data_IF_585742114936
#
_entry.id   IF_585742114936
#
_cell.length_a   1.000
_cell.length_b   1.000
_cell.length_c   1.000
_cell.angle_alpha   90.00
_cell.angle_beta   90.00
_cell.angle_gamma   90.00
#
_symmetry.space_group_name_H-M   'P 1'
#
loop_
_entity.id
_entity.type
_entity.pdbx_description
1 polymer ?
#
# COMPACT_ATOMS: atom_id res chain seq x y z
N UNK A 1 -28.95 3.06 2.68
CA UNK A 1 -28.54 3.20 1.29
C UNK A 1 -27.71 1.79 0.81
N UNK A 2 -29.18 0.78 -0.10
CA UNK A 2 -28.63 -0.03 -0.51
C UNK A 2 -28.52 0.00 -2.26
N UNK A 3 -27.46 0.53 -2.32
CA UNK A 3 -27.23 0.70 -3.67
C UNK A 3 -25.89 0.40 -4.15
N UNK A 4 -25.49 0.00 -5.15
CA UNK A 4 -24.43 -0.50 -5.90
C UNK A 4 -23.51 0.67 -5.41
N UNK A 5 -22.29 0.84 -5.57
CA UNK A 5 -21.44 2.31 -5.15
C UNK A 5 -20.28 1.84 -6.77
N UNK A 6 -20.34 2.95 -6.89
CA UNK A 6 -19.91 3.74 -8.64
C UNK A 6 -18.75 3.55 -8.16
N UNK A 7 -17.60 2.94 -8.58
CA UNK A 7 -15.86 3.27 -8.38
C UNK A 7 -15.14 3.21 -9.90
N UNK A 8 -14.65 4.49 -9.67
CA UNK A 8 -13.06 4.88 -10.51
C UNK A 8 -11.63 4.53 -10.11
N UNK A 9 -10.83 4.03 -11.04
CA UNK A 9 -9.38 3.81 -10.80
C UNK A 9 -8.65 4.58 -11.44
N UNK A 10 -8.09 5.66 -10.76
CA UNK A 10 -6.62 6.14 -11.03
C UNK A 10 -5.92 5.51 -11.03
N UNK A 11 -4.65 5.35 -12.20
CA UNK A 11 -3.15 4.27 -12.55
C UNK A 11 -3.89 3.01 -13.02
N UNK A 12 -3.28 2.73 -14.41
CA UNK A 12 -3.43 2.06 -14.72
C UNK A 12 -2.23 1.08 -15.04
N UNK A 13 -1.34 0.52 -13.82
CA UNK A 13 -0.53 0.14 -14.04
C UNK A 13 -0.54 -1.48 -13.54
N UNK A 14 0.64 -2.31 -13.46
CA UNK A 14 0.66 -3.88 -12.75
C UNK A 14 -0.66 -4.42 -12.48
N UNK A 15 -0.75 -3.53 -11.18
CA UNK A 15 -1.88 -3.58 -9.69
C UNK A 15 -3.24 -3.85 -10.32
N UNK A 16 -3.36 -2.84 -11.46
CA UNK A 16 -4.90 -2.56 -11.64
C UNK A 16 -5.75 -3.77 -12.13
N UNK A 17 -4.94 -4.47 -13.11
CA UNK A 17 -5.66 -6.05 -13.77
C UNK A 17 -6.19 -6.42 -12.19
N UNK A 18 -5.53 -6.91 -11.42
CA UNK A 18 -5.65 -7.42 -9.79
C UNK A 18 -7.04 -6.76 -9.44
N UNK A 19 -7.16 -5.27 -9.60
CA UNK A 19 -8.60 -4.59 -9.07
C UNK A 19 -9.58 -4.79 -9.58
N UNK A 20 -9.40 -4.28 -10.94
CA UNK A 20 -10.31 -4.91 -11.82
C UNK A 20 -11.29 -5.88 -12.00
N UNK A 21 -10.35 -7.00 -12.15
CA UNK A 21 -10.64 -8.46 -11.60
C UNK A 21 -11.38 -9.04 -10.57
N UNK A 22 -10.80 -8.92 -9.39
CA UNK A 22 -11.20 -9.10 -8.14
C UNK A 22 -12.28 -8.20 -7.81
N UNK A 23 -12.62 -6.84 -8.27
CA UNK A 23 -13.77 -6.21 -8.20
C UNK A 23 -15.24 -6.64 -8.26
N UNK A 24 -15.19 -7.53 -9.39
CA UNK A 24 -16.33 -8.29 -10.19
C UNK A 24 -16.84 -9.35 -8.56
N UNK A 25 -16.29 -9.58 -7.74
CA UNK A 25 -16.75 -10.73 -6.57
C UNK A 25 -17.49 -10.00 -5.48
N UNK A 26 -17.05 -8.88 -5.99
CA UNK A 26 -17.73 -7.98 -4.76
C UNK A 26 -19.55 -7.23 -5.30
N UNK A 27 -20.54 -7.45 -4.80
CA UNK A 27 -21.47 -7.42 -5.47
C UNK A 27 -22.46 -5.89 -4.99
N UNK A 28 -21.66 -5.18 -3.78
CA UNK A 28 -21.54 -4.20 -3.46
C UNK A 28 -20.78 -2.73 -4.26
N UNK A 29 -20.12 -2.73 -5.40
CA UNK A 29 -19.49 -2.13 -5.77
C UNK A 29 -19.37 -2.37 -6.93
N UNK A 30 -19.34 -1.23 -8.56
CA UNK A 30 -19.26 -1.67 -9.50
C UNK A 30 -18.07 -0.53 -10.06
N UNK A 31 -16.88 -1.11 -10.50
CA UNK A 31 -16.12 -0.13 -11.21
C UNK A 31 -16.65 0.01 -12.74
N UNK A 32 -16.59 1.27 -13.29
CA UNK A 32 -17.22 1.80 -14.22
C UNK A 32 -16.07 2.60 -15.09
N UNK A 33 -15.30 3.48 -14.83
CA UNK A 33 -14.20 3.95 -15.45
C UNK A 33 -12.69 3.91 -14.77
N UNK A 34 -11.93 3.94 -15.60
CA UNK A 34 -10.49 4.64 -15.02
C UNK A 34 -9.97 5.25 -15.94
N UNK A 35 -8.51 6.34 -15.50
CA UNK A 35 -7.93 6.71 -15.86
C UNK A 35 -6.51 6.87 -15.32
N UNK A 36 -5.43 7.02 -16.64
CA UNK A 36 -4.28 7.37 -16.01
C UNK A 36 -3.39 8.47 -17.12
N UNK A 37 -2.26 9.05 -16.49
CA UNK A 37 -1.29 10.35 -17.11
C UNK A 37 -0.68 9.46 -18.65
N UNK A 38 -1.10 8.09 -18.92
CA UNK A 38 -0.79 7.50 -20.32
C UNK A 38 -1.87 6.90 -20.48
N UNK A 39 -2.84 8.08 -21.32
CA UNK A 39 -3.78 7.20 -21.95
C UNK A 39 -4.00 6.35 -22.77
N UNK A 40 -2.80 5.75 -22.84
CA UNK A 40 -2.75 4.33 -23.77
C UNK A 40 -3.18 3.36 -23.15
N UNK A 41 -2.59 3.43 -21.64
CA UNK A 41 -2.78 2.66 -20.51
C UNK A 41 -4.10 2.81 -19.87
N UNK A 42 -4.73 3.85 -19.80
CA UNK A 42 -6.03 3.55 -19.38
C UNK A 42 -7.41 3.22 -20.83
N UNK A 43 -6.59 3.49 -22.22
CA UNK A 43 -7.64 2.46 -23.00
C UNK A 43 -7.37 1.11 -23.01
N UNK A 44 -5.98 0.64 -22.66
CA UNK A 44 -5.65 -1.13 -22.66
C UNK A 44 -6.79 -1.44 -21.53
N UNK A 45 -6.72 -1.15 -20.54
CA UNK A 45 -7.55 -1.27 -19.31
C UNK A 45 -8.79 -1.31 -19.82
N UNK A 46 -9.61 -0.18 -20.54
CA UNK A 46 -10.88 -0.16 -20.06
C UNK A 46 -11.28 -0.93 -21.20
N UNK A 47 -10.88 -1.79 -22.20
CA UNK A 47 -10.90 -1.86 -23.32
C UNK A 47 -11.14 -4.02 -22.72
N UNK A 48 -10.02 -4.31 -22.29
CA UNK A 48 -9.83 -5.82 -21.72
C UNK A 48 -10.99 -5.63 -20.03
N UNK A 49 -11.29 -4.82 -19.22
CA UNK A 49 -12.23 -4.90 -18.27
C UNK A 49 -13.38 -4.32 -18.78
N UNK A 50 -13.94 -3.84 -19.43
CA UNK A 50 -15.45 -3.13 -20.02
C UNK A 50 -15.23 -1.99 -19.14
N UNK A 51 -14.88 -1.37 -19.22
CA UNK A 51 -14.83 0.23 -18.16
C UNK A 51 -14.77 1.16 -19.24
N UNK A 52 -15.04 2.39 -18.87
CA UNK A 52 -15.11 3.39 -19.54
C UNK A 52 -13.71 4.22 -19.35
N UNK A 53 -12.67 4.87 -20.18
CA UNK A 53 -11.68 5.26 -20.25
C UNK A 53 -11.74 6.32 -19.79
N UNK A 54 -10.92 7.72 -19.38
CA UNK A 54 -11.11 8.79 -18.72
C UNK A 54 -9.77 9.59 -18.77
N UNK A 55 -10.17 11.02 -18.72
CA UNK A 55 -8.66 11.19 -18.32
C UNK A 55 -9.26 11.67 -17.44
N UNK A 56 -8.08 12.06 -16.12
CA UNK A 56 -7.82 12.40 -14.94
C UNK A 56 -9.44 13.00 -14.44
N UNK A 57 -9.01 14.13 -15.07
CA UNK A 57 -10.09 16.02 -14.85
C UNK A 57 -11.48 14.86 -14.92
N UNK A 58 -11.64 14.27 -16.43
CA UNK A 58 -13.01 14.09 -16.38
C UNK A 58 -13.50 12.79 -15.26
N UNK A 59 -12.85 11.99 -14.75
CA UNK A 59 -13.05 11.18 -14.03
C UNK A 59 -13.49 11.43 -12.74
N UNK A 60 -12.97 12.54 -12.29
CA UNK A 60 -12.89 13.47 -11.08
C UNK A 60 -13.95 13.71 -11.00
N UNK A 61 -14.54 14.75 -12.07
CA UNK A 61 -15.51 15.45 -12.65
C UNK A 61 -17.20 14.66 -12.24
N UNK A 62 -16.68 12.97 -12.91
CA UNK A 62 -18.11 12.21 -13.13
C UNK A 62 -18.49 11.80 -11.60
N UNK A 63 -19.76 11.11 -12.09
CA UNK A 63 -20.32 10.51 -10.83
C UNK A 63 -20.59 9.33 -10.02
N UNK A 64 -19.25 9.12 -9.59
CA UNK A 64 -18.14 8.19 -8.70
C UNK A 64 -18.47 8.62 -7.38
N UNK A 65 -18.72 7.38 -6.27
CA UNK A 65 -19.13 6.95 -4.95
C UNK A 65 -17.37 7.34 -4.37
N UNK A 66 -16.55 6.62 -4.88
CA UNK A 66 -14.84 6.12 -4.43
C UNK A 66 -14.41 6.39 -5.84
N UNK A 67 -13.08 6.34 -5.40
CA UNK A 67 -11.81 6.71 -6.07
C UNK A 67 -10.94 5.94 -5.54
N UNK A 68 -10.37 4.85 -6.51
CA UNK A 68 -9.23 4.04 -6.05
C UNK A 68 -7.86 4.66 -6.95
N UNK A 69 -6.67 4.79 -5.45
CA UNK A 69 -5.57 5.62 -6.38
C UNK A 69 -4.87 4.31 -6.25
N UNK A 70 -4.08 3.94 -7.49
CA UNK A 70 -3.43 3.00 -7.92
C UNK A 70 -1.94 3.47 -8.61
N UNK A 71 -1.41 4.91 -8.37
CA UNK A 71 -0.81 5.38 -8.72
C UNK A 71 0.54 5.45 -8.00
N UNK A 72 1.65 5.41 -8.52
CA UNK A 72 3.00 5.47 -7.45
C UNK A 72 3.29 6.25 -6.34
N UNK A 73 3.69 5.37 -5.34
CA UNK A 73 4.10 6.22 -3.93
C UNK A 73 4.24 8.00 -3.61
N UNK A 74 5.21 8.30 -4.80
CA UNK A 74 5.23 9.71 -4.40
C UNK A 74 3.95 10.23 -5.53
N UNK A 75 2.76 10.06 -6.15
CA UNK A 75 1.74 10.49 -6.32
C UNK A 75 0.60 10.49 -5.44
N UNK A 76 0.64 9.22 -4.47
CA UNK A 76 -0.56 8.96 -3.69
C UNK A 76 -1.13 9.96 -2.91
N UNK A 77 -0.31 11.45 -2.22
CA UNK A 77 -0.93 12.39 -1.92
C UNK A 77 -1.91 13.55 -2.63
N UNK A 78 -0.96 13.44 -3.74
CA UNK A 78 -1.60 14.42 -4.53
C UNK A 78 -2.72 13.93 -5.39
N UNK A 79 -2.79 12.98 -5.28
CA UNK A 79 -4.26 12.00 -6.05
C UNK A 79 -5.29 12.02 -4.99
N UNK A 80 -4.87 11.52 -3.59
CA UNK A 80 -6.09 11.14 -2.95
C UNK A 80 -6.42 12.37 -2.74
N UNK A 81 -5.90 13.90 -2.01
CA UNK A 81 -6.35 14.91 -2.02
C UNK A 81 -7.38 15.15 -2.86
N UNK A 82 -6.81 15.40 -4.45
CA UNK A 82 -7.86 15.40 -5.74
C UNK A 82 -9.11 14.87 -5.69
N UNK A 83 -9.25 13.65 -5.65
CA UNK A 83 -9.96 12.35 -5.33
C UNK A 83 -11.07 13.20 -3.82
N UNK A 84 -10.73 13.19 -2.88
CA UNK A 84 -11.37 13.70 -2.07
C UNK A 84 -11.65 15.04 -1.96
N UNK A 85 -11.02 15.83 -3.02
CA UNK A 85 -11.40 17.44 -3.35
C UNK A 85 -12.84 17.87 -3.68
N UNK A 86 -12.46 16.85 -5.42
CA UNK A 86 -13.86 16.43 -5.96
C UNK A 86 -15.21 15.62 -5.14
N UNK A 87 -14.84 15.52 -3.48
CA UNK A 87 -16.13 14.88 -3.08
C UNK A 87 -16.44 14.01 -3.03
N UNK A 88 -15.41 12.95 -3.71
CA UNK A 88 -15.24 11.34 -3.61
C UNK A 88 -14.39 10.54 -2.63
N UNK A 89 -15.11 9.54 -2.18
CA UNK A 89 -14.32 8.91 -1.29
C UNK A 89 -13.14 8.08 -1.88
N UNK A 90 -12.02 7.98 -0.94
CA UNK A 90 -10.90 7.43 -1.93
C UNK A 90 -10.28 5.93 -1.19
N UNK A 91 -9.79 5.24 -2.07
CA UNK A 91 -9.05 3.64 -1.24
C UNK A 91 -7.78 3.67 -2.26
N UNK A 92 -6.51 4.08 -1.44
CA UNK A 92 -5.31 4.12 -1.63
C UNK A 92 -4.50 2.75 -1.94
N UNK A 93 -3.56 2.52 -2.77
CA UNK A 93 -2.44 1.51 -3.02
C UNK A 93 -1.38 1.86 -1.52
N UNK A 94 -0.71 1.67 -0.93
CA UNK A 94 0.39 1.31 -0.05
C UNK A 94 1.30 2.02 -0.87
N UNK A 95 2.48 2.78 0.27
CA UNK A 95 1.91 3.35 1.33
C UNK A 95 0.79 4.43 1.25
N UNK A 96 0.01 4.77 2.17
CA UNK A 96 -1.11 5.82 1.87
C UNK A 96 -0.30 7.42 1.88
N UNK A 97 1.04 7.74 2.31
CA UNK A 97 1.70 8.45 2.11
C UNK A 97 3.33 8.27 2.64
N UNK A 98 4.36 9.32 1.91
CA UNK A 98 5.07 9.65 2.36
C UNK A 98 5.78 9.90 3.35
N UNK A 99 4.93 10.65 4.09
CA UNK A 99 5.44 11.48 5.05
C UNK A 99 4.12 11.78 6.32
N UNK A 100 4.15 11.17 7.66
CA UNK A 100 3.15 11.34 8.54
C UNK A 100 2.21 13.07 8.56
N UNK A 101 2.97 14.09 7.84
CA UNK A 101 2.10 14.84 7.71
C UNK A 101 0.84 14.73 6.69
N UNK A 102 1.48 14.46 5.68
CA UNK A 102 0.45 14.42 4.40
C UNK A 102 -0.30 13.26 4.62
N UNK A 103 -0.34 12.05 5.44
CA UNK A 103 -1.40 10.79 6.17
C UNK A 103 -2.62 12.21 6.96
N UNK A 104 -1.99 12.78 7.97
CA UNK A 104 -2.56 13.85 8.62
C UNK A 104 -3.45 14.53 7.90
N UNK A 105 -2.90 15.37 6.98
CA UNK A 105 -4.04 16.10 5.64
C UNK A 105 -4.73 15.94 5.26
N UNK A 106 -4.71 14.23 4.47
CA UNK A 106 -5.62 13.75 4.07
C UNK A 106 -6.53 13.36 4.78
N UNK A 107 -6.55 12.89 6.24
CA UNK A 107 -7.31 12.12 7.25
C UNK A 107 -8.24 13.57 7.33
N UNK A 108 -7.53 14.79 7.60
CA UNK A 108 -8.30 15.61 8.27
C UNK A 108 -9.09 16.69 7.23
N UNK A 109 -8.54 16.46 6.26
CA UNK A 109 -9.84 16.67 4.78
C UNK A 109 -10.85 15.84 4.81
N UNK A 110 -10.63 14.64 4.72
CA UNK A 110 -11.99 13.70 4.39
C UNK A 110 -12.88 13.49 5.87
N UNK A 111 -12.21 14.18 6.65
CA UNK A 111 -13.47 14.25 7.95
C UNK A 111 -13.90 15.76 7.78
N UNK A 112 -13.27 16.92 7.44
CA UNK A 112 -13.84 17.90 6.93
C UNK A 112 -14.93 18.01 6.03
N UNK A 113 -14.69 17.20 4.74
CA UNK A 113 -15.77 16.93 3.78
C UNK A 113 -16.73 15.51 4.21
N UNK A 114 -16.57 14.99 5.62
CA UNK A 114 -17.85 13.57 5.83
C UNK A 114 -17.29 12.56 4.61
N UNK A 115 -16.14 12.78 4.02
CA UNK A 115 -15.53 11.49 3.05
C UNK A 115 -14.72 10.63 4.13
N UNK A 116 -14.39 9.31 3.49
CA UNK A 116 -13.65 8.29 3.74
C UNK A 116 -12.32 8.36 2.98
N UNK A 117 -11.04 7.78 3.37
CA UNK A 117 -10.22 7.59 3.16
C UNK A 117 -9.62 6.63 3.82
N UNK A 118 -9.08 5.07 2.93
CA UNK A 118 -9.18 4.52 3.56
C UNK A 118 -7.29 3.85 2.73
N UNK A 119 -6.38 2.62 2.96
CA UNK A 119 -5.36 2.07 2.44
C UNK A 119 -5.22 0.85 2.60
N UNK A 120 -4.64 0.33 1.34
CA UNK A 120 -4.60 -1.16 0.98
C UNK A 120 -2.76 -1.25 2.67
N UNK A 121 -2.84 -2.34 2.99
CA UNK A 121 -2.55 -3.36 2.41
C UNK A 121 -4.35 -3.90 3.28
N UNK A 122 -4.94 -4.68 2.62
CA UNK A 122 -6.26 -5.69 3.31
C UNK A 122 -5.98 -7.00 3.71
N UNK A 123 -4.57 -7.70 4.03
CA UNK A 123 -4.27 -9.03 4.18
C UNK A 123 -4.67 -9.53 5.79
N UNK A 124 -4.66 -8.46 6.48
CA UNK A 124 -5.40 -8.64 7.90
C UNK A 124 -6.78 -9.04 7.66
N UNK A 125 -7.73 -8.61 6.98
CA UNK A 125 -8.76 -9.42 6.71
C UNK A 125 -8.67 -10.62 6.30
N UNK A 126 -8.19 -11.03 5.63
CA UNK A 126 -7.80 -12.20 5.61
C UNK A 126 -8.01 -13.72 6.29
N UNK A 127 -8.42 -14.77 6.53
CA UNK A 127 -9.52 -15.73 7.30
C UNK A 127 -8.13 -16.10 8.05
N UNK A 128 -6.84 -16.08 7.53
CA UNK A 128 -5.55 -16.93 8.77
C UNK A 128 -5.54 -15.57 9.70
N UNK A 129 -5.15 -14.17 9.04
CA UNK A 129 -5.61 -13.25 10.35
C UNK A 129 -6.48 -13.23 11.00
N UNK A 130 -7.89 -13.02 10.92
CA UNK A 130 -9.18 -12.94 11.44
C UNK A 130 -8.88 -14.26 12.76
N UNK A 131 -9.02 -15.48 12.12
CA UNK A 131 -8.63 -16.68 13.28
C UNK A 131 -7.59 -16.54 14.22
N UNK A 132 -6.23 -15.98 13.48
CA UNK A 132 -5.59 -15.43 14.91
C UNK A 132 -5.80 -14.44 15.78
N UNK A 133 -7.04 -13.23 15.26
CA UNK A 133 -7.19 -12.40 16.26
C UNK A 133 -8.63 -12.68 16.60
N UNK A 134 -9.14 -13.58 16.39
CA UNK A 134 -10.44 -14.52 16.59
C UNK A 134 -9.64 -14.87 18.28
N UNK A 135 -8.61 -16.23 18.62
CA UNK A 135 -7.76 -16.97 19.06
C UNK A 135 -7.67 -16.02 20.63
N UNK A 136 -6.76 -14.88 19.97
CA UNK A 136 -6.20 -14.09 20.23
C UNK A 136 -7.61 -13.42 21.66
N UNK A 137 -8.27 -12.76 20.91
CA UNK A 137 -9.73 -12.76 21.43
C UNK A 137 -10.67 -13.31 22.80
N UNK A 138 -10.03 -14.23 22.38
CA UNK A 138 -10.70 -15.70 23.39
C UNK A 138 -10.07 -15.68 24.21
N UNK A 139 -8.89 -15.10 24.59
CA UNK A 139 -7.80 -15.13 26.03
C UNK A 139 -7.56 -16.83 25.91
N UNK A 140 -7.65 -17.58 25.08
CA UNK A 140 -6.90 -18.92 24.93
C UNK A 140 -5.62 -18.85 25.68
N UNK A 141 -4.83 -17.77 24.64
CA UNK A 141 -3.35 -17.68 24.65
C UNK A 141 -2.74 -17.01 25.50
N UNK A 142 -3.34 -16.44 26.37
CA UNK A 142 -3.31 -15.58 27.35
C UNK A 142 -2.57 -14.29 27.23
N UNK A 143 -2.07 -13.45 27.87
CA UNK A 143 -1.85 -12.11 27.65
C UNK A 143 -0.77 -11.97 26.30
N UNK A 144 -0.86 -11.25 25.69
CA UNK A 144 0.53 -11.16 24.45
C UNK A 144 1.54 -9.96 25.18
N UNK A 145 3.11 -11.17 24.72
CA UNK A 145 4.29 -10.27 25.75
C UNK A 145 5.39 -10.35 25.13
N UNK A 146 5.43 -10.34 24.20
CA UNK A 146 6.50 -10.22 22.99
C UNK A 146 6.42 -11.00 22.02
N UNK A 147 7.29 -10.49 20.44
CA UNK A 147 7.48 -12.05 20.09
C UNK A 147 8.64 -11.07 18.78
N UNK A 148 8.71 -11.76 17.94
CA UNK A 148 9.13 -11.38 16.86
C UNK A 148 8.72 -11.13 15.22
N UNK A 149 8.85 -10.55 14.24
CA UNK A 149 8.23 -10.10 12.86
C UNK A 149 9.45 -10.11 12.56
N UNK A 150 9.66 -10.68 11.24
CA UNK A 150 10.32 -10.42 9.91
C UNK A 150 10.12 -10.54 8.76
N UNK A 151 10.30 -9.72 8.00
CA UNK A 151 10.04 -9.43 6.41
C UNK A 151 11.96 -9.31 5.66
N UNK A 152 12.13 -10.81 5.22
CA UNK A 152 13.73 -10.70 4.67
C UNK A 152 13.63 -11.46 3.43
N UNK A 153 14.50 -10.62 2.13
CA UNK A 153 14.61 -10.66 1.08
C UNK A 153 15.87 -10.75 0.53
N UNK A 154 15.83 -11.43 -0.89
CA UNK A 154 17.32 -10.52 -1.78
C UNK A 154 17.17 -9.20 -2.57
N UNK A 155 16.01 -8.82 -2.15
CA UNK A 155 15.47 -7.69 -3.10
C UNK A 155 14.56 -7.34 -4.37
N UNK A 156 14.38 -6.66 -5.07
CA UNK A 156 13.75 -6.36 -6.22
C UNK A 156 14.05 -6.61 -7.52
N UNK A 157 15.71 -6.33 -7.44
CA UNK A 157 16.16 -6.31 -8.77
C UNK A 157 16.50 -7.49 -9.79
N UNK A 158 15.89 -8.70 -8.61
CA UNK A 158 16.27 -9.94 -9.90
C UNK A 158 14.50 -10.20 -10.86
N UNK A 159 13.61 -9.73 -9.80
CA UNK A 159 12.45 -10.05 -10.21
C UNK A 159 11.64 -9.05 -11.55
N UNK A 160 11.74 -7.84 -11.13
CA UNK A 160 10.91 -6.27 -11.11
C UNK A 160 11.54 -5.46 -12.74
N UNK A 161 10.78 -5.75 -13.64
CA UNK A 161 11.59 -4.80 -14.54
C UNK A 161 12.18 -3.84 -14.59
N UNK A 162 11.48 -2.95 -13.91
CA UNK A 162 11.98 -1.48 -13.46
C UNK A 162 12.36 -0.92 -11.98
N UNK A 163 13.13 -1.92 -10.90
CA UNK A 163 13.30 -1.78 -9.95
C UNK A 163 13.86 -0.81 -9.16
N UNK A 164 14.21 0.31 -10.62
CA UNK A 164 14.60 1.55 -9.75
C UNK A 164 14.17 2.09 -8.08
N UNK A 165 13.07 2.52 -8.42
CA UNK A 165 12.28 3.07 -7.44
C UNK A 165 12.37 2.03 -6.13
N UNK A 166 12.28 1.14 -5.69
CA UNK A 166 12.44 0.23 -4.06
C UNK A 166 13.78 1.05 -4.13
N UNK A 167 14.40 1.35 -4.32
CA UNK A 167 16.35 1.55 -3.92
C UNK A 167 15.85 3.81 -3.63
N UNK A 168 15.08 3.98 -4.10
CA UNK A 168 14.93 5.50 -4.23
C UNK A 168 14.00 6.15 -2.42
N UNK A 169 14.24 7.14 -2.31
CA UNK A 169 13.45 7.86 -1.22
C UNK A 169 12.10 8.06 -1.38
N UNK A 170 11.21 6.85 -0.72
CA UNK A 170 9.76 6.53 -0.56
C UNK A 170 9.80 5.00 -0.81
N UNK A 171 10.95 4.44 -1.32
CA UNK A 171 11.43 2.99 -0.90
C UNK A 171 11.45 2.05 -0.01
N UNK A 172 12.50 1.08 -0.27
CA UNK A 172 12.58 0.23 0.97
C UNK A 172 11.89 -0.54 1.63
N UNK A 173 12.43 -1.53 2.41
CA UNK A 173 11.55 -2.76 2.79
C UNK A 173 10.29 -2.09 3.70
N UNK A 174 10.54 -1.05 4.25
CA UNK A 174 9.90 -0.89 5.33
C UNK A 174 8.53 -0.06 5.11
N UNK A 175 8.44 0.92 3.67
CA UNK A 175 7.91 1.44 2.86
C UNK A 175 7.16 0.73 2.29
N UNK A 176 7.50 -0.84 1.42
CA UNK A 176 7.17 -1.39 0.72
C UNK A 176 6.40 -2.65 1.21
N UNK A 177 7.27 -2.81 2.51
CA UNK A 177 6.20 -4.16 2.84
C UNK A 177 5.87 -3.95 4.07
N UNK A 178 6.48 -3.15 4.66
CA UNK A 178 6.15 -2.57 6.36
C UNK A 178 4.46 -2.13 6.77
N UNK A 179 4.09 -1.97 5.84
CA UNK A 179 2.42 -1.56 5.75
C UNK A 179 1.64 -3.17 6.30
N UNK A 180 2.36 -4.07 5.54
CA UNK A 180 1.21 -5.70 5.66
C UNK A 180 1.67 -5.82 6.78
N UNK A 181 2.79 -6.03 7.27
CA UNK A 181 3.76 -6.92 8.90
C UNK A 181 3.25 -5.40 10.37
N UNK A 182 3.25 -4.33 9.70
CA UNK A 182 3.34 -3.48 11.30
C UNK A 182 1.23 -3.23 11.42
N UNK A 183 1.05 -3.13 9.88
CA UNK A 183 -0.70 -3.29 10.04
C UNK A 183 -1.46 -4.48 10.84
N UNK A 184 -0.86 -5.50 10.71
CA UNK A 184 -1.36 -6.89 11.23
C UNK A 184 -0.56 -7.14 12.48
N UNK A 185 0.35 -6.73 13.26
CA UNK A 185 0.80 -6.55 14.51
C UNK A 185 -0.28 -5.46 15.18
N UNK A 186 -0.83 -4.17 14.18
CA UNK A 186 -1.41 -3.49 15.42
C UNK A 186 -3.10 -4.23 15.36
N UNK A 187 -3.16 -5.14 14.25
CA UNK A 187 -4.39 -5.45 14.46
C UNK A 187 -4.19 -6.58 15.31
N UNK A 188 -3.76 -7.16 16.00
CA UNK A 188 -3.45 -8.51 16.58
C UNK A 188 -3.12 -7.96 17.98
N UNK A 189 -2.55 -6.88 18.71
CA UNK A 189 -1.63 -6.30 19.58
C UNK A 189 -2.10 -5.52 20.24
N UNK A 190 -2.48 -4.29 19.19
CA UNK A 190 -3.16 -2.59 19.62
C UNK A 190 -2.11 -2.01 19.13
N UNK A 191 -2.20 -0.57 19.80
CA UNK A 191 -1.29 0.79 18.88
C UNK A 191 -0.18 0.11 19.56
N UNK A 192 0.98 0.48 18.87
CA UNK A 192 2.35 1.13 18.79
C UNK A 192 2.33 2.28 19.92
N UNK A 193 3.51 2.35 21.24
CA UNK A 193 4.00 3.66 21.88
C UNK A 193 4.88 3.82 21.53
N UNK A 194 5.63 3.12 21.34
CA UNK A 194 7.31 3.49 20.95
C UNK A 194 8.09 2.84 20.32
N UNK A 195 8.33 3.10 19.44
CA UNK A 195 9.84 2.60 18.55
C UNK A 195 11.39 2.75 18.29
N UNK A 196 12.36 1.75 18.73
CA UNK A 196 13.57 2.07 18.26
C UNK A 196 13.86 1.42 17.57
N UNK A 197 15.02 2.13 16.81
CA UNK A 197 15.65 1.53 15.64
C UNK A 197 16.73 1.89 14.98
N UNK A 198 17.25 0.99 14.38
CA UNK A 198 19.08 1.45 13.50
C UNK A 198 18.62 1.09 11.81
N UNK A 199 19.11 1.44 11.23
CA UNK A 199 18.81 1.60 9.59
C UNK A 199 20.37 1.34 8.96
N UNK A 200 20.25 0.75 8.10
CA UNK A 200 21.53 0.95 6.83
C UNK A 200 21.24 0.58 5.48
N UNK A 201 22.60 0.62 4.67
CA UNK A 201 22.29 0.95 3.22
C UNK A 201 23.74 -0.36 3.23
N UNK A 202 23.69 -1.11 3.19
CA UNK A 202 24.54 -2.51 3.12
C UNK A 202 25.36 -2.26 1.80
N UNK A 203 25.02 -2.32 0.48
CA UNK A 203 25.04 -2.29 -1.07
C UNK A 203 24.72 -0.87 -1.23
N UNK A 204 25.46 0.31 -1.60
CA UNK A 204 25.05 1.34 -2.14
C UNK A 204 25.02 1.03 -3.66
N UNK A 205 25.63 0.55 -4.10
CA UNK A 205 24.83 -0.02 -5.80
C UNK A 205 23.96 -1.23 -5.90
N UNK A 206 23.35 -1.69 -6.89
CA UNK A 206 22.90 -2.80 -6.80
C UNK A 206 22.56 -3.47 -8.57
N UNK A 207 22.91 -4.55 -8.99
CA UNK A 207 22.89 -4.89 -10.14
C UNK A 207 21.81 -5.70 -10.54
N UNK A 208 20.52 -4.83 -11.52
CA UNK A 208 19.75 -5.67 -11.96
C UNK A 208 19.84 -7.01 -12.43
N UNK A 209 18.95 -7.45 -12.48
CA UNK A 209 19.10 -9.28 -13.47
C UNK A 209 18.11 -9.55 -13.66
N UNK A 210 17.14 -9.03 -13.63
CA UNK A 210 15.59 -8.90 -14.20
C UNK A 210 15.64 -8.43 -15.96
N UNK A 211 14.95 -9.02 -16.36
CA UNK A 211 15.00 -8.69 -17.94
C UNK A 211 13.52 -7.67 -18.41
N UNK A 212 13.93 -6.25 -19.27
CA UNK A 212 14.85 -6.08 -19.78
C UNK A 212 16.14 -5.70 -19.62
N UNK A 213 16.37 -5.32 -18.72
CA UNK A 213 17.67 -4.39 -17.65
C UNK A 213 18.44 -5.17 -16.91
N UNK A 214 18.64 -6.26 -17.36
CA UNK A 214 19.71 -7.36 -16.72
C UNK A 214 21.03 -6.68 -17.04
N UNK A 215 21.75 -6.38 -16.15
CA UNK A 215 23.24 -5.96 -16.07
C UNK A 215 23.35 -4.11 -15.80
N UNK A 216 22.43 -3.35 -15.58
CA UNK A 216 22.42 -2.28 -15.56
C UNK A 216 22.46 -2.04 -13.80
N UNK A 217 22.92 -1.00 -13.34
CA UNK A 217 23.14 -0.40 -12.11
C UNK A 217 22.11 0.66 -11.23
N UNK A 218 21.66 0.32 -10.37
CA UNK A 218 20.76 1.00 -9.50
C UNK A 218 22.05 1.50 -8.24
N UNK A 219 21.55 3.10 -8.01
CA UNK A 219 22.18 3.18 -6.97
C UNK A 219 21.21 3.41 -5.80
N UNK A 220 21.14 2.93 -4.86
CA UNK A 220 20.73 2.91 -3.27
C UNK A 220 20.46 3.97 -2.55
N UNK A 221 19.57 5.08 -2.38
CA UNK A 221 19.47 5.71 -1.64
C UNK A 221 18.54 6.17 -0.82
N UNK A 222 18.14 4.36 0.22
CA UNK A 222 16.86 4.64 0.89
C UNK A 222 17.68 3.70 2.03
N UNK A 223 17.54 3.37 3.45
CA UNK A 223 17.56 2.21 3.67
C UNK A 223 17.42 1.08 3.44
N UNK A 224 17.79 -0.12 3.26
CA UNK A 224 17.47 -1.75 3.11
C UNK A 224 17.63 -2.62 3.94
N UNK A 225 18.28 -2.49 5.25
CA UNK A 225 17.97 -3.21 6.00
C UNK A 225 17.79 -2.20 7.40
N UNK A 226 16.70 -2.72 8.36
CA UNK A 226 16.53 -2.47 9.62
C UNK A 226 15.93 -3.40 10.47
N UNK A 227 16.44 -2.83 11.67
CA UNK A 227 15.97 -3.61 13.19
C UNK A 227 15.29 -2.65 13.82
N UNK A 228 14.04 -2.75 14.42
CA UNK A 228 13.27 -2.35 15.39
C UNK A 228 12.93 -2.90 16.55
N UNK A 229 12.20 -2.45 17.74
CA UNK A 229 11.83 -2.84 18.68
C UNK A 229 10.82 -2.04 18.37
N UNK A 230 9.22 -2.44 18.47
CA UNK A 230 8.14 -2.26 18.58
C UNK A 230 7.64 -2.06 20.18
N UNK A 231 6.87 -0.94 21.21
CA UNK A 231 6.36 -1.23 22.76
C UNK A 231 5.03 -0.71 21.95
N UNK A 232 4.52 -2.17 22.63
CA UNK A 232 2.76 -2.04 22.50
C UNK A 232 2.26 -1.14 23.80
N UNK A 233 0.55 -0.74 23.55
CA UNK A 233 0.16 0.12 24.29
C UNK A 233 -0.08 -1.26 25.56
N UNK A 234 -0.39 -2.44 25.76
CA UNK A 234 -0.39 -3.57 26.47
C UNK A 234 1.04 -3.89 27.09
N UNK A 235 2.19 -3.33 26.67
CA UNK A 235 3.16 -4.02 27.20
C UNK A 235 3.91 -4.61 26.52
N UNK A 236 3.65 -5.23 25.53
CA UNK A 236 3.98 -6.13 24.69
C UNK A 236 5.53 -5.68 24.17
N UNK A 237 6.75 -6.19 23.44
CA UNK A 237 7.65 -6.07 22.77
C UNK A 237 7.95 -6.58 21.69
N UNK A 238 7.68 -6.31 20.49
CA UNK A 238 8.16 -6.96 19.39
C UNK A 238 9.38 -6.51 18.73
N UNK A 239 10.82 -7.45 18.54
CA UNK A 239 11.44 -7.46 17.52
C UNK A 239 10.96 -7.24 15.95
N UNK A 240 11.15 -6.37 14.73
CA UNK A 240 11.31 -5.96 13.53
C UNK A 240 11.95 -5.95 13.08
N UNK A 241 12.45 -7.04 12.18
CA UNK A 241 13.43 -6.81 10.78
C UNK A 241 13.10 -6.86 9.69
N UNK A 242 13.26 -6.10 8.91
CA UNK A 242 12.98 -5.57 7.59
C UNK A 242 14.59 -5.60 6.82
N UNK A 243 14.43 -6.63 5.65
CA UNK A 243 16.14 -6.27 4.94
C UNK A 243 15.32 -7.17 3.73
N UNK A 244 16.42 -6.14 2.48
CA UNK A 244 16.45 -6.85 1.19
C UNK A 244 17.91 -7.12 0.71
N UNK A 245 18.98 -7.22 2.03
CA UNK A 245 20.07 -7.34 1.85
C UNK A 245 20.83 -9.29 1.95
N UNK A 246 19.79 -9.93 2.57
CA UNK A 246 19.67 -11.52 2.60
C UNK A 246 19.91 -12.03 1.54
N UNK A 247 20.68 -13.45 1.29
CA UNK A 247 21.21 -14.44 0.47
C UNK A 247 19.76 -15.11 -0.16
N UNK A 248 19.91 -15.65 -1.14
CA UNK A 248 19.18 -16.54 -0.91
C UNK A 248 19.37 -18.37 -0.40
#
# INVERSE_FOLDING_TARGET
MSGVLNVGVIGCGNISSAYFRLSKLFKTIEVQACADLNPEAAQAQAKEFGVEALSVEDLLASNLDIVVNLTVPNAHFDVSKAILESGKHVYSEKPLTLSLGDSVALRDLAKAKGLRVACAPDTFLGGTHQQARALIDSGSLGAIVGGTCHVLSHGMEHWHPNPDFFFQPGGGPVLDLGPYYIGNLIHLIGPVLRVTALSSIPQRERTITSQPRSGEKIRVNTPTTIHAILEFANGALITLGASWDVWK
#
